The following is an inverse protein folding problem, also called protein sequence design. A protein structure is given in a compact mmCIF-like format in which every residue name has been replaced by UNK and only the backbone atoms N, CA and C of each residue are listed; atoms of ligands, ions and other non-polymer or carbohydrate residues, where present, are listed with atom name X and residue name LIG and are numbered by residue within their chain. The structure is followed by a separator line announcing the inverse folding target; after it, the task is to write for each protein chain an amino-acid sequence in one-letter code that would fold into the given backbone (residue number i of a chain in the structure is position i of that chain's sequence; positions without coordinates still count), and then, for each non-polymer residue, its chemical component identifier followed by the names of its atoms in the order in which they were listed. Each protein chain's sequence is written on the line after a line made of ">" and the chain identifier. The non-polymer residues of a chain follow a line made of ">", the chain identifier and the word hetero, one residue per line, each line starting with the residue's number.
data_IF_655804068619
#
_entry.id   IF_655804068619
#
_cell.length_a   1.000
_cell.length_b   1.000
_cell.length_c   1.000
_cell.angle_alpha   90.00
_cell.angle_beta   90.00
_cell.angle_gamma   90.00
#
_symmetry.space_group_name_H-M   'P 1'
#
loop_
_entity.id
_entity.type
_entity.pdbx_description
1 polymer ?
#
# COMPACT_ATOMS: atom_id res chain seq x y z
N UNK A 1 -37.63 39.91 -16.20
CA UNK A 1 -37.74 39.67 -14.52
C UNK A 1 -37.19 38.40 -14.53
N UNK A 2 -35.76 38.69 -14.11
CA UNK A 2 -35.38 37.07 -13.93
C UNK A 2 -35.10 37.47 -11.73
N UNK A 3 -35.65 36.71 -11.47
CA UNK A 3 -35.56 36.52 -9.66
C UNK A 3 -34.01 36.03 -9.27
N UNK A 4 -33.70 37.26 -8.11
CA UNK A 4 -32.11 36.68 -7.61
C UNK A 4 -32.40 35.85 -6.35
N UNK A 5 -31.56 34.48 -6.58
CA UNK A 5 -31.44 33.86 -5.36
C UNK A 5 -30.51 34.69 -4.45
N UNK A 6 -31.22 34.60 -3.13
CA UNK A 6 -30.44 35.26 -2.40
C UNK A 6 -29.10 34.20 -2.11
N UNK A 7 -27.92 34.92 -2.09
CA UNK A 7 -26.63 34.15 -1.49
C UNK A 7 -27.14 34.25 0.36
N UNK A 8 -27.34 33.37 1.46
CA UNK A 8 -26.96 33.39 2.52
C UNK A 8 -25.49 33.52 3.15
N UNK A 9 -25.13 35.42 3.23
CA UNK A 9 -23.70 35.80 4.03
C UNK A 9 -23.90 35.26 5.85
N UNK A 10 -23.17 34.26 5.78
CA UNK A 10 -22.86 33.66 7.20
C UNK A 10 -22.19 34.82 7.94
N UNK A 11 -22.75 35.72 8.57
CA UNK A 11 -22.07 36.51 9.80
C UNK A 11 -21.13 35.52 10.48
N UNK A 12 -19.92 36.37 11.03
CA UNK A 12 -19.39 36.13 12.09
C UNK A 12 -19.39 36.11 13.25
N UNK A 13 -20.51 36.48 13.35
CA UNK A 13 -20.84 36.57 14.37
C UNK A 13 -21.57 34.88 15.25
N UNK A 14 -22.04 33.92 14.39
CA UNK A 14 -22.70 32.70 14.43
C UNK A 14 -21.51 31.80 14.82
N UNK A 15 -20.33 31.97 14.04
CA UNK A 15 -18.66 31.11 14.23
C UNK A 15 -18.94 31.41 15.57
N UNK A 16 -18.76 32.38 16.49
CA UNK A 16 -18.20 32.69 17.98
C UNK A 16 -19.24 31.83 19.09
N UNK A 17 -20.41 31.81 18.52
CA UNK A 17 -21.44 30.90 19.56
C UNK A 17 -21.49 29.19 19.40
N UNK A 18 -21.47 29.01 17.66
CA UNK A 18 -20.55 27.66 17.97
C UNK A 18 -19.62 27.05 18.74
N UNK A 19 -18.56 27.67 18.67
CA UNK A 19 -16.90 27.86 19.49
C UNK A 19 -17.57 27.72 21.13
N UNK A 20 -18.58 28.55 21.67
CA UNK A 20 -18.55 28.09 23.06
C UNK A 20 -19.60 26.78 23.43
N UNK A 21 -21.16 26.28 22.44
CA UNK A 21 -21.45 25.32 23.00
C UNK A 21 -21.39 24.12 22.86
N UNK A 22 -20.38 23.94 21.91
CA UNK A 22 -19.43 22.29 21.69
C UNK A 22 -18.40 22.14 22.40
N UNK A 23 -18.36 23.30 22.88
CA UNK A 23 -16.83 23.22 23.79
C UNK A 23 -17.36 22.63 24.77
N UNK A 24 -18.42 23.12 25.61
CA UNK A 24 -18.91 22.84 26.87
C UNK A 24 -19.89 21.63 26.91
N UNK A 25 -20.64 21.30 25.94
CA UNK A 25 -21.30 19.88 26.04
C UNK A 25 -19.91 18.49 25.75
N UNK A 26 -18.74 19.52 25.24
CA UNK A 26 -18.15 17.77 24.51
C UNK A 26 -17.28 18.07 26.09
N UNK A 27 -17.28 18.86 26.99
CA UNK A 27 -16.65 18.39 28.57
C UNK A 27 -17.35 18.35 29.43
N UNK A 28 -18.71 17.97 29.69
CA UNK A 28 -19.40 17.12 30.13
C UNK A 28 -19.70 15.87 29.83
N UNK A 29 -19.48 15.41 28.15
CA UNK A 29 -19.41 13.94 28.34
C UNK A 29 -18.52 13.48 28.35
N UNK A 30 -17.11 13.92 29.46
CA UNK A 30 -16.02 13.34 29.29
C UNK A 30 -15.96 12.66 31.10
N UNK A 31 -17.63 13.14 31.52
CA UNK A 31 -17.44 12.51 33.01
C UNK A 31 -18.17 11.37 33.23
N UNK A 32 -19.12 10.41 32.51
CA UNK A 32 -19.36 9.43 32.95
C UNK A 32 -19.38 7.90 31.77
N UNK A 33 -19.19 7.16 32.25
CA UNK A 33 -18.76 6.00 31.96
C UNK A 33 -19.61 5.59 31.16
N UNK A 34 -19.73 5.81 30.01
CA UNK A 34 -20.68 5.01 29.09
C UNK A 34 -19.94 5.03 27.61
N UNK A 35 -19.48 3.63 27.33
CA UNK A 35 -18.82 2.97 26.29
C UNK A 35 -18.18 3.52 25.18
N UNK A 36 -17.47 3.01 24.35
CA UNK A 36 -16.79 3.14 23.55
C UNK A 36 -17.19 3.90 22.07
N UNK A 37 -18.59 4.26 22.27
CA UNK A 37 -19.95 4.98 20.84
C UNK A 37 -19.31 6.25 21.43
N UNK A 38 -19.36 6.69 22.70
CA UNK A 38 -19.34 8.09 22.87
C UNK A 38 -18.27 8.78 23.17
N UNK A 39 -17.13 8.15 23.01
CA UNK A 39 -15.36 8.78 23.19
C UNK A 39 -15.31 8.42 21.11
N UNK A 40 -15.77 7.44 20.12
CA UNK A 40 -15.81 7.63 18.84
C UNK A 40 -16.77 9.21 18.47
N UNK A 41 -17.15 9.67 18.97
CA UNK A 41 -18.28 10.52 18.66
C UNK A 41 -17.99 11.96 19.54
N UNK A 42 -17.06 11.88 20.20
CA UNK A 42 -16.31 12.95 20.82
C UNK A 42 -15.00 13.14 20.17
N UNK A 43 -14.24 12.27 19.60
CA UNK A 43 -13.04 12.42 18.58
C UNK A 43 -13.61 13.04 17.02
N UNK A 44 -14.45 12.17 16.35
CA UNK A 44 -15.37 12.67 15.72
C UNK A 44 -15.33 14.27 15.73
N UNK A 45 -15.81 14.37 16.39
CA UNK A 45 -16.54 16.33 16.80
C UNK A 45 -14.82 17.16 17.09
N UNK A 46 -14.26 16.88 17.78
CA UNK A 46 -12.56 17.39 17.77
C UNK A 46 -12.58 17.34 16.26
N UNK A 47 -12.28 16.15 15.56
CA UNK A 47 -11.74 16.13 13.73
C UNK A 47 -12.68 17.07 13.37
N UNK A 48 -13.83 16.73 13.10
CA UNK A 48 -14.53 18.06 12.32
C UNK A 48 -14.64 19.60 13.00
N UNK A 49 -14.32 19.68 14.08
CA UNK A 49 -13.70 20.78 14.62
C UNK A 49 -12.59 21.58 13.95
N UNK A 50 -11.62 20.84 13.93
CA UNK A 50 -10.29 21.17 13.37
C UNK A 50 -10.37 21.93 11.86
N UNK A 51 -11.05 21.22 11.18
CA UNK A 51 -11.12 21.15 9.63
C UNK A 51 -12.39 22.43 9.65
N UNK A 52 -13.26 22.80 9.99
CA UNK A 52 -13.68 24.09 10.03
C UNK A 52 -12.66 25.07 10.54
N UNK A 53 -11.96 24.83 11.47
CA UNK A 53 -11.40 25.85 12.51
C UNK A 53 -10.28 26.22 11.07
N UNK A 54 -9.91 25.39 10.81
CA UNK A 54 -8.67 25.89 9.56
C UNK A 54 -9.16 25.50 7.85
N UNK A 55 -10.05 26.14 7.88
CA UNK A 55 -10.71 26.30 6.70
C UNK A 55 -10.46 25.08 5.67
N UNK A 56 -10.37 24.15 5.91
CA UNK A 56 -9.52 23.18 5.18
C UNK A 56 -10.72 22.28 4.29
N UNK A 57 -10.98 21.35 3.39
CA UNK A 57 -11.74 20.89 2.24
C UNK A 57 -12.37 19.52 3.47
N UNK A 58 -13.56 19.20 3.47
CA UNK A 58 -14.36 18.51 4.01
C UNK A 58 -14.64 16.74 3.87
N UNK A 59 -13.22 16.67 3.25
CA UNK A 59 -13.35 15.78 2.18
C UNK A 59 -12.64 13.91 3.27
N UNK A 60 -13.00 13.17 3.04
CA UNK A 60 -12.75 11.69 3.91
C UNK A 60 -11.25 11.57 4.12
N UNK A 61 -10.01 12.28 3.54
CA UNK A 61 -8.83 12.40 3.72
C UNK A 61 -8.35 13.34 4.69
N UNK A 62 -8.99 13.99 4.68
CA UNK A 62 -9.34 15.61 5.71
C UNK A 62 -9.39 15.34 7.11
N UNK A 63 -10.84 14.07 7.06
CA UNK A 63 -11.34 14.04 8.01
C UNK A 63 -10.35 13.01 8.93
N UNK A 64 -10.17 11.76 7.80
CA UNK A 64 -9.13 10.38 8.59
C UNK A 64 -7.70 10.97 9.20
N UNK A 65 -7.39 12.02 8.56
CA UNK A 65 -6.36 12.77 9.05
C UNK A 65 -6.30 13.29 10.73
N UNK A 66 -7.60 14.19 10.74
CA UNK A 66 -8.16 14.91 11.76
C UNK A 66 -8.40 13.83 13.21
N UNK A 67 -9.32 12.58 12.58
CA UNK A 67 -9.91 11.30 13.42
C UNK A 67 -8.47 11.14 14.30
N UNK A 68 -7.38 10.47 13.15
CA UNK A 68 -6.26 9.99 13.67
C UNK A 68 -5.57 11.01 15.05
N UNK A 69 -5.26 12.47 14.35
CA UNK A 69 -4.57 12.75 15.27
C UNK A 69 -5.53 12.77 16.49
N UNK A 70 -6.82 13.49 16.47
CA UNK A 70 -7.42 13.28 17.54
C UNK A 70 -7.61 12.21 18.48
N UNK A 71 -7.35 10.90 18.02
CA UNK A 71 -6.87 9.43 18.89
C UNK A 71 -5.86 10.23 19.53
N UNK A 72 -4.71 10.42 19.53
CA UNK A 72 -3.46 11.00 20.04
C UNK A 72 -2.61 9.32 20.30
N UNK A 73 -2.87 7.98 19.19
CA UNK A 73 -2.25 7.21 18.80
C UNK A 73 -1.16 7.25 18.07
N UNK A 74 -0.70 8.36 17.12
CA UNK A 74 0.49 8.40 16.15
C UNK A 74 1.06 9.79 17.12
N UNK A 75 2.00 9.69 17.69
CA UNK A 75 2.88 10.57 18.04
C UNK A 75 3.76 11.12 17.06
N UNK A 76 4.16 10.19 16.09
CA UNK A 76 4.89 11.41 14.64
C UNK A 76 3.90 11.87 13.93
N UNK A 77 2.48 12.06 13.61
CA UNK A 77 1.54 12.21 12.84
C UNK A 77 1.63 14.07 13.55
N UNK A 78 0.99 13.54 15.08
CA UNK A 78 0.92 14.39 15.70
C UNK A 78 1.99 16.17 15.93
N UNK A 79 3.42 15.37 16.01
CA UNK A 79 4.86 16.00 16.42
C UNK A 79 4.65 16.82 14.55
N UNK A 80 4.31 16.26 13.68
CA UNK A 80 4.71 17.08 12.03
C UNK A 80 3.15 17.98 12.09
N UNK A 81 2.13 17.52 12.09
CA UNK A 81 1.21 18.79 12.34
C UNK A 81 0.97 19.72 13.30
N UNK A 82 1.68 19.81 14.29
CA UNK A 82 1.93 20.84 15.09
C UNK A 82 3.20 21.08 14.87
N UNK A 83 4.07 20.80 14.21
CA UNK A 83 5.25 21.82 13.68
C UNK A 83 5.16 22.18 12.00
N UNK A 84 4.20 22.13 11.54
CA UNK A 84 3.72 22.54 10.56
C UNK A 84 2.51 23.82 10.67
N UNK A 85 1.79 23.50 11.78
CA UNK A 85 0.60 24.41 12.41
C UNK A 85 2.10 25.95 13.08
N UNK A 86 3.25 25.60 14.11
CA UNK A 86 3.96 26.41 14.17
C UNK A 86 4.62 27.27 13.31
N UNK A 87 4.62 26.70 12.09
CA UNK A 87 5.62 27.93 10.98
C UNK A 87 4.10 28.24 10.13
N UNK A 88 3.92 28.08 9.25
CA UNK A 88 3.04 28.60 8.33
C UNK A 88 1.25 28.86 9.16
N UNK A 89 1.16 28.37 10.09
CA UNK A 89 0.02 28.64 10.73
C UNK A 89 -0.92 28.00 9.77
N UNK A 90 -1.07 27.15 9.03
CA UNK A 90 -1.90 27.18 7.90
C UNK A 90 -1.42 25.48 7.30
N UNK A 91 -2.42 24.29 7.25
CA UNK A 91 -2.32 23.07 6.61
C UNK A 91 -2.67 23.40 5.24
N UNK A 92 -1.92 23.53 4.05
CA UNK A 92 -2.16 23.38 2.65
C UNK A 92 -2.77 21.78 2.75
N UNK A 93 -3.98 21.74 1.15
CA UNK A 93 -4.03 20.47 0.81
C UNK A 93 -3.11 19.31 0.22
N UNK A 94 -2.20 19.75 -0.38
CA UNK A 94 -1.20 18.68 -0.37
C UNK A 94 0.20 18.78 1.03
N UNK A 95 -0.10 19.30 1.68
CA UNK A 95 0.05 18.93 3.09
C UNK A 95 -0.61 17.65 3.64
N UNK A 96 -1.85 17.57 3.35
CA UNK A 96 -2.92 16.89 4.02
C UNK A 96 -2.52 15.45 3.59
N UNK A 97 -2.30 15.56 2.13
CA UNK A 97 -2.49 14.20 0.93
C UNK A 97 -0.98 14.11 1.42
N UNK A 98 0.28 14.64 1.58
CA UNK A 98 1.31 13.75 1.93
C UNK A 98 1.38 13.59 3.67
N UNK A 99 0.95 14.13 4.48
CA UNK A 99 0.54 13.67 5.76
C UNK A 99 -0.10 11.95 5.58
N UNK A 100 -1.54 12.10 4.88
CA UNK A 100 -2.40 11.01 5.09
C UNK A 100 -1.94 9.73 4.34
N UNK A 101 -1.11 9.77 3.20
CA UNK A 101 -0.02 9.11 2.93
C UNK A 101 0.89 8.27 3.36
N UNK A 102 1.64 9.66 4.11
CA UNK A 102 2.43 9.15 4.99
C UNK A 102 2.62 8.28 6.46
N UNK A 103 1.36 8.92 6.83
CA UNK A 103 0.76 8.25 7.99
C UNK A 103 -0.30 7.32 8.21
N UNK A 104 -1.09 7.63 7.64
CA UNK A 104 -2.36 6.71 7.56
C UNK A 104 -2.48 5.72 6.84
N UNK A 105 -2.31 5.63 5.50
CA UNK A 105 -2.33 4.76 4.01
C UNK A 105 -1.76 3.53 4.10
N UNK A 106 0.16 3.65 5.11
CA UNK A 106 0.65 2.13 5.58
C UNK A 106 -0.06 1.47 6.54
N UNK A 107 -0.36 2.55 8.00
CA UNK A 107 -0.99 1.70 8.33
C UNK A 107 -2.33 1.34 9.13
N UNK A 108 -3.21 1.69 7.92
CA UNK A 108 -4.18 0.83 7.56
C UNK A 108 -4.09 -0.37 6.81
N UNK A 109 -3.26 -0.38 6.25
CA UNK A 109 -2.62 -1.40 5.21
C UNK A 109 -2.07 -2.62 6.15
N UNK A 110 -1.10 -2.36 7.37
CA UNK A 110 -0.55 -3.01 8.31
C UNK A 110 -1.60 -3.58 9.22
N UNK A 111 -2.73 -3.08 10.04
CA UNK A 111 -3.56 -3.28 10.45
C UNK A 111 -4.26 -4.72 9.57
N UNK A 112 -4.80 -4.31 8.58
CA UNK A 112 -5.49 -5.18 7.15
C UNK A 112 -4.68 -6.83 7.35
N UNK A 113 -3.41 -6.25 6.85
CA UNK A 113 -2.62 -7.66 7.07
C UNK A 113 -2.64 -8.49 8.16
N UNK A 114 -2.10 -7.73 9.44
CA UNK A 114 -2.88 -8.34 10.75
C UNK A 114 -3.48 -8.93 11.21
N UNK A 115 -4.41 -8.14 10.84
CA UNK A 115 -6.34 -8.88 11.18
C UNK A 115 -6.48 -10.72 10.10
N UNK A 116 -5.69 -10.03 9.23
CA UNK A 116 -5.64 -11.24 8.02
C UNK A 116 -4.80 -12.49 8.57
N UNK A 117 -3.96 -12.27 9.44
CA UNK A 117 -2.35 -13.34 9.38
C UNK A 117 -2.95 -13.72 10.78
N UNK A 118 -3.60 -12.88 11.35
CA UNK A 118 -4.44 -13.60 13.20
C UNK A 118 -5.27 -14.37 12.97
N UNK A 119 -6.22 -14.11 11.35
CA UNK A 119 -7.17 -15.33 11.29
C UNK A 119 -6.79 -16.68 10.54
N UNK A 120 -5.37 -16.53 9.99
CA UNK A 120 -4.96 -17.88 9.55
C UNK A 120 -4.27 -18.07 10.70
N UNK A 121 -3.64 -17.60 12.19
CA UNK A 121 -3.41 -18.59 12.70
C UNK A 121 -4.17 -19.51 13.62
N UNK A 122 -5.23 -18.59 13.51
CA UNK A 122 -6.47 -19.34 14.45
C UNK A 122 -6.69 -20.61 13.18
N UNK A 123 -6.77 -20.36 11.97
CA UNK A 123 -6.92 -21.82 11.36
C UNK A 123 -6.19 -22.72 11.76
N UNK A 124 -4.68 -22.31 11.69
CA UNK A 124 -3.65 -23.28 11.67
C UNK A 124 -3.94 -23.77 13.40
N UNK A 125 -4.25 -23.92 14.12
CA UNK A 125 -4.62 -23.63 15.29
C UNK A 125 -5.79 -24.76 15.29
N UNK A 126 -6.84 -24.27 14.64
CA UNK A 126 -8.13 -25.16 14.43
C UNK A 126 -7.35 -26.60 14.19
N UNK A 127 -6.98 -26.93 12.58
CA UNK A 127 -6.02 -28.06 12.11
C UNK A 127 -5.02 -28.91 12.61
N UNK A 128 -4.52 -28.25 14.04
CA UNK A 128 -3.27 -28.96 14.96
C UNK A 128 -4.56 -29.77 15.95
N UNK A 129 -5.22 -29.17 15.91
CA UNK A 129 -6.58 -29.27 16.82
C UNK A 129 -7.46 -30.88 16.22
N UNK A 130 -7.59 -30.69 14.93
CA UNK A 130 -8.17 -31.86 14.20
C UNK A 130 -7.34 -32.95 13.93
N UNK A 131 -6.26 -32.69 14.34
CA UNK A 131 -4.88 -33.76 13.87
C UNK A 131 -5.05 -34.14 15.14
N UNK A 132 -4.98 -33.58 16.28
CA UNK A 132 -4.60 -34.49 17.69
C UNK A 132 -5.89 -34.85 17.83
N UNK A 133 -7.30 -34.54 17.65
CA UNK A 133 -8.42 -35.52 18.14
C UNK A 133 -8.14 -36.48 17.21
N UNK A 134 -8.00 -36.67 15.82
CA UNK A 134 -7.40 -38.04 14.64
C UNK A 134 -6.80 -38.79 15.34
N UNK A 135 -5.50 -38.28 16.45
CA UNK A 135 -4.60 -39.14 16.89
C UNK A 135 -5.13 -40.14 17.73
N UNK A 136 -5.63 -39.48 18.85
CA UNK A 136 -6.45 -39.83 19.67
C UNK A 136 -7.45 -40.47 19.30
N UNK A 137 -8.09 -40.85 18.05
CA UNK A 137 -9.29 -41.67 18.08
C UNK A 137 -8.48 -43.16 17.04
N UNK A 138 -7.69 -42.81 16.71
CA UNK A 138 -6.53 -43.98 16.08
C UNK A 138 -6.04 -44.84 17.26
N UNK A 139 -5.82 -43.92 18.74
CA UNK A 139 -4.94 -44.63 19.60
C UNK A 139 -6.41 -45.51 20.39
N UNK A 140 -7.16 -44.83 20.03
CA UNK A 140 -8.62 -45.43 21.07
C UNK A 140 -9.05 -46.71 19.90
N UNK A 141 -8.99 -46.55 19.20
CA UNK A 141 -9.41 -47.76 18.40
C UNK A 141 -8.43 -48.74 18.15
N UNK A 142 -7.09 -48.30 18.30
CA UNK A 142 -5.98 -49.33 18.09
C UNK A 142 -6.14 -50.15 19.79
N UNK A 143 -6.07 -49.79 21.21
CA UNK A 143 -6.77 -50.42 21.92
C UNK A 143 -7.76 -51.24 22.12
N UNK A 144 -8.57 -50.89 21.96
CA UNK A 144 -10.00 -51.71 21.15
C UNK A 144 -9.56 -52.87 20.48
N UNK A 145 -9.41 -53.05 19.60
CA UNK A 145 -8.69 -53.48 18.84
C UNK A 145 -7.82 -54.79 19.53
N UNK A 146 -6.72 -54.29 20.19
CA UNK A 146 -6.24 -55.35 21.12
C UNK A 146 -6.78 -55.98 22.05
N UNK A 147 -7.42 -55.37 23.15
CA UNK A 147 -8.71 -55.69 23.68
C UNK A 147 -9.16 -57.04 23.35
N UNK A 148 -10.20 -56.52 21.86
CA UNK A 148 -10.93 -57.65 21.24
C UNK A 148 -10.40 -58.77 21.37
N UNK A 149 -8.79 -58.69 20.25
CA UNK A 149 -8.20 -60.18 20.10
C UNK A 149 -7.48 -60.80 21.14
N UNK A 150 -7.05 -59.99 22.63
CA UNK A 150 -7.13 -60.65 23.95
C UNK A 150 -8.55 -61.17 23.87
N UNK A 151 -9.03 -61.28 23.97
CA UNK A 151 -10.43 -61.23 24.28
C UNK A 151 -11.15 -62.53 23.17
N UNK A 152 -10.40 -62.35 21.92
CA UNK A 152 -10.90 -63.46 20.69
C UNK A 152 -10.42 -64.58 21.50
N UNK A 153 -9.03 -64.75 21.72
CA UNK A 153 -7.65 -65.72 22.09
C UNK A 153 -8.37 -66.24 23.56
N UNK A 154 -9.07 -65.59 24.21
CA UNK A 154 -9.62 -66.48 25.75
C UNK A 154 -10.99 -67.20 25.66
N UNK A 155 -11.40 -66.59 24.69
CA UNK A 155 -13.23 -67.33 24.27
C UNK A 155 -13.44 -68.52 24.38
N UNK A 156 -13.98 -69.11 25.01
CA UNK A 156 -13.84 -70.90 25.13
C UNK A 156 -15.61 -71.00 24.62
N UNK A 157 -16.44 -69.89 24.42
CA UNK A 157 -18.23 -70.35 23.82
C UNK A 157 -17.98 -69.08 22.76
N UNK A 158 -18.88 -69.89 21.81
CA UNK A 158 -19.60 -69.13 20.77
C UNK A 158 -20.10 -67.40 20.77
N UNK A 159 -20.95 -67.43 22.20
CA UNK A 159 -21.34 -66.54 22.96
C UNK A 159 -20.26 -65.41 23.29
N UNK A 160 -19.28 -65.46 23.86
CA UNK A 160 -18.20 -65.05 24.02
C UNK A 160 -17.45 -64.36 22.57
N UNK A 161 -17.50 -65.27 21.98
CA UNK A 161 -16.62 -64.91 20.64
C UNK A 161 -17.56 -63.98 19.64
N UNK A 162 -18.63 -63.90 19.94
CA UNK A 162 -20.06 -63.38 18.97
C UNK A 162 -19.91 -61.70 19.70
N UNK A 163 -19.92 -61.68 20.93
CA UNK A 163 -19.68 -60.37 21.42
C UNK A 163 -18.63 -59.64 21.42
N UNK A 164 -17.50 -60.51 21.42
CA UNK A 164 -16.07 -59.88 20.89
C UNK A 164 -16.20 -59.01 19.23
N UNK A 165 -16.76 -59.99 18.33
CA UNK A 165 -16.87 -59.66 17.22
C UNK A 165 -18.13 -58.70 17.01
N UNK A 166 -18.85 -57.87 18.11
CA UNK A 166 -19.72 -56.73 17.95
C UNK A 166 -19.70 -55.91 18.21
N UNK A 167 -18.22 -55.76 19.46
CA UNK A 167 -17.64 -54.88 20.21
C UNK A 167 -16.92 -54.34 19.22
N UNK A 168 -16.13 -54.99 18.52
CA UNK A 168 -15.24 -54.55 17.66
C UNK A 168 -15.67 -53.79 15.73
N UNK A 169 -17.24 -54.58 15.89
CA UNK A 169 -17.73 -54.04 14.84
C UNK A 169 -18.30 -52.64 15.04
N UNK A 170 -18.48 -52.56 16.28
CA UNK A 170 -19.30 -51.46 17.00
C UNK A 170 -17.83 -50.00 17.22
N UNK A 171 -16.75 -50.74 17.41
CA UNK A 171 -15.73 -49.53 17.37
C UNK A 171 -14.94 -49.14 15.84
N UNK A 172 -15.43 -50.20 14.75
CA UNK A 172 -14.93 -50.22 13.87
C UNK A 172 -15.82 -48.58 12.72
N UNK A 173 -17.51 -49.06 13.20
CA UNK A 173 -18.07 -48.01 12.47
C UNK A 173 -18.03 -46.74 13.38
N UNK A 174 -17.64 -46.76 14.49
CA UNK A 174 -17.35 -45.43 15.14
C UNK A 174 -16.11 -44.67 14.66
N UNK A 175 -14.97 -45.54 14.50
CA UNK A 175 -13.63 -44.85 13.93
C UNK A 175 -14.55 -44.39 12.12
N UNK A 176 -15.06 -44.96 11.75
CA UNK A 176 -15.41 -44.85 10.11
C UNK A 176 -16.25 -43.32 10.22
N UNK A 177 -16.96 -43.32 11.22
CA UNK A 177 -17.70 -42.09 11.58
C UNK A 177 -16.89 -40.79 11.71
N UNK A 178 -16.26 -40.90 13.00
CA UNK A 178 -15.00 -40.05 13.33
C UNK A 178 -14.20 -39.25 12.35
N UNK A 179 -13.74 -40.63 11.53
CA UNK A 179 -12.90 -40.21 10.24
C UNK A 179 -13.64 -39.57 9.25
N UNK A 180 -14.76 -39.83 8.51
CA UNK A 180 -15.69 -39.06 7.79
C UNK A 180 -15.91 -37.99 8.52
N UNK A 181 -15.91 -37.46 9.45
CA UNK A 181 -16.31 -36.03 10.21
C UNK A 181 -15.18 -35.28 9.98
N UNK A 182 -13.94 -35.72 10.00
CA UNK A 182 -12.62 -35.14 10.07
C UNK A 182 -12.47 -34.95 8.92
N UNK A 183 -12.34 -35.94 7.70
CA UNK A 183 -12.27 -35.42 6.64
C UNK A 183 -13.40 -34.33 5.97
N UNK A 184 -14.69 -34.16 6.67
CA UNK A 184 -15.08 -32.92 5.91
C UNK A 184 -14.64 -31.34 6.63
N UNK A 185 -14.38 -31.83 7.87
CA UNK A 185 -13.59 -30.28 9.17
C UNK A 185 -12.35 -29.71 7.90
N UNK A 186 -11.54 -31.01 7.48
CA UNK A 186 -9.97 -30.89 6.93
C UNK A 186 -10.51 -30.02 5.46
N UNK A 187 -11.60 -30.51 4.69
CA UNK A 187 -11.97 -30.11 3.43
C UNK A 187 -12.63 -28.43 3.56
N UNK A 188 -13.36 -28.32 4.56
CA UNK A 188 -14.17 -27.03 5.15
C UNK A 188 -12.81 -26.10 5.40
N UNK A 189 -11.61 -26.27 6.17
CA UNK A 189 -10.68 -25.15 6.68
C UNK A 189 -9.57 -25.26 5.21
N UNK A 190 -9.15 -26.34 4.40
CA UNK A 190 -8.91 -26.25 3.39
C UNK A 190 -9.79 -24.91 2.24
N UNK A 191 -10.57 -24.93 2.12
CA UNK A 191 -11.21 -24.11 1.49
C UNK A 191 -11.15 -22.69 1.87
N UNK A 192 -11.33 -22.39 3.08
CA UNK A 192 -10.92 -21.52 4.35
C UNK A 192 -9.67 -20.84 3.99
N UNK A 193 -8.90 -21.70 4.25
CA UNK A 193 -7.05 -21.16 4.01
C UNK A 193 -7.05 -20.52 2.63
N UNK A 194 -7.58 -21.41 1.80
CA UNK A 194 -7.28 -20.72 0.41
C UNK A 194 -7.96 -19.53 0.31
N UNK A 195 -8.80 -18.91 0.62
CA UNK A 195 -9.79 -17.56 0.84
C UNK A 195 -8.75 -16.87 1.92
N UNK A 196 -8.25 -17.05 2.54
CA UNK A 196 -7.48 -16.34 3.54
C UNK A 196 -6.00 -15.87 2.41
N UNK A 197 -5.25 -17.26 2.01
CA UNK A 197 -4.20 -16.09 1.17
C UNK A 197 -4.66 -15.34 0.05
N UNK A 198 -5.82 -15.71 -0.53
CA UNK A 198 -6.46 -14.75 -1.61
C UNK A 198 -6.92 -12.94 -1.15
N UNK A 199 -7.18 -12.86 0.23
CA UNK A 199 -7.31 -12.11 0.84
C UNK A 199 -6.18 -11.41 1.27
N UNK A 200 -4.86 -12.01 1.61
CA UNK A 200 -3.65 -11.39 1.87
C UNK A 200 -2.93 -11.07 0.48
N UNK A 201 -3.43 -11.65 -0.33
CA UNK A 201 -2.55 -11.21 -2.13
C UNK A 201 -3.57 -9.73 -2.52
N UNK A 202 -4.48 -10.05 -2.09
CA UNK A 202 -5.09 -8.61 -2.69
C UNK A 202 -5.08 -7.70 -2.11
N UNK A 203 -4.68 -7.53 -0.38
CA UNK A 203 -4.53 -6.52 0.76
C UNK A 203 -2.79 -6.22 0.40
N UNK A 204 -1.73 -7.17 -0.30
CA UNK A 204 -0.54 -6.88 -0.54
C UNK A 204 -0.60 -6.27 -1.97
N UNK A 205 -1.28 -6.68 -2.74
CA UNK A 205 -1.27 -5.99 -3.92
C UNK A 205 -1.99 -4.61 -3.83
N UNK A 206 -2.82 -4.15 -3.43
CA UNK A 206 -3.64 -2.77 -2.68
C UNK A 206 -2.36 -2.25 -1.97
N UNK A 207 -1.57 -2.45 -1.11
CA UNK A 207 -0.59 -2.02 -0.79
C UNK A 207 0.51 -1.37 -1.01
N UNK A 208 1.04 -2.28 -2.64
CA UNK A 208 1.83 -1.70 -3.08
C UNK A 208 1.58 -1.48 -4.43
N UNK A 209 0.62 -0.67 -4.68
CA UNK A 209 -0.29 -0.12 -5.95
C UNK A 209 -0.42 1.34 -5.71
N UNK A 210 0.04 2.16 -6.75
CA UNK A 210 -0.73 3.40 -6.54
C UNK A 210 -2.20 3.75 -7.21
N UNK A 211 -2.85 4.04 -6.17
CA UNK A 211 -4.17 4.03 -6.58
C UNK A 211 -5.02 4.64 -7.51
N UNK A 212 -3.92 6.27 -8.56
CA UNK A 212 -4.38 6.60 -9.30
C UNK A 212 -3.69 6.19 -10.52
N UNK A 213 -2.78 5.81 -10.60
CA UNK A 213 -2.00 5.87 -12.06
C UNK A 213 -1.62 3.65 -12.11
N UNK A 214 -1.92 3.08 -11.15
CA UNK A 214 -2.16 1.84 -11.14
C UNK A 214 -0.92 0.88 -11.49
N UNK A 215 -0.10 1.65 -11.63
CA UNK A 215 1.92 0.80 -11.48
C UNK A 215 2.27 0.79 -9.42
N UNK A 216 3.33 0.23 -9.72
CA UNK A 216 3.54 0.11 -8.13
C UNK A 216 3.72 1.92 -7.49
N UNK A 217 3.79 1.75 -6.38
CA UNK A 217 3.63 2.49 -5.18
C UNK A 217 5.15 2.98 -5.08
N UNK A 218 5.73 3.87 -4.22
CA UNK A 218 7.18 3.94 -3.77
C UNK A 218 7.44 2.75 -2.83
N UNK A 219 6.90 2.06 -1.91
CA UNK A 219 7.15 1.05 -1.36
C UNK A 219 7.37 -0.22 -1.90
N UNK A 220 6.59 -0.67 -3.24
CA UNK A 220 7.06 -1.36 -4.12
C UNK A 220 8.58 -1.76 -4.83
N UNK A 221 8.59 0.03 -5.42
CA UNK A 221 9.88 0.75 -5.52
C UNK A 221 11.15 0.26 -4.80
N UNK A 222 10.94 0.48 -3.65
CA UNK A 222 11.97 0.49 -2.70
C UNK A 222 12.03 -1.00 -2.30
N UNK A 223 11.13 -1.99 -2.32
CA UNK A 223 11.29 -3.40 -1.94
C UNK A 223 11.92 -4.09 -3.58
N UNK A 224 11.35 -3.98 -4.19
CA UNK A 224 11.55 -4.13 -5.45
C UNK A 224 13.70 -4.13 -6.14
N UNK A 225 13.59 -2.79 -5.98
CA UNK A 225 15.39 -2.17 -5.94
C UNK A 225 15.97 -3.02 -5.40
N UNK A 226 15.39 -3.15 -3.99
CA UNK A 226 16.49 -3.72 -2.96
C UNK A 226 16.73 -5.29 -3.81
N UNK A 227 15.24 -5.47 -4.00
CA UNK A 227 15.74 -7.43 -4.16
C UNK A 227 16.50 -7.51 -5.79
N UNK A 228 16.16 -6.74 -6.56
CA UNK A 228 16.97 -6.40 -8.01
C UNK A 228 18.43 -6.49 -7.90
N UNK A 229 18.58 -5.85 -6.94
CA UNK A 229 20.39 -5.09 -6.99
C UNK A 229 20.94 -6.41 -6.64
N UNK A 230 20.29 -7.14 -5.24
CA UNK A 230 20.45 -8.79 -4.64
C UNK A 230 20.93 -9.46 -5.31
N UNK A 231 19.90 -9.89 -6.84
CA UNK A 231 19.91 -10.83 -7.82
C UNK A 231 20.96 -10.39 -8.96
N UNK A 232 21.01 -8.86 -9.21
CA UNK A 232 22.16 -8.58 -10.28
C UNK A 232 23.36 -8.58 -9.51
N UNK A 233 23.95 -8.74 -8.58
CA UNK A 233 24.71 -8.70 -7.62
C UNK A 233 25.25 -10.72 -8.05
N UNK A 234 24.50 -11.36 -7.48
CA UNK A 234 24.59 -12.68 -7.52
C UNK A 234 24.68 -12.97 -8.76
N UNK A 235 24.18 -12.47 -10.02
CA UNK A 235 23.94 -12.99 -11.30
C UNK A 235 25.16 -12.54 -12.21
N UNK A 236 25.85 -11.48 -11.79
CA UNK A 236 26.68 -10.45 -12.24
C UNK A 236 26.03 -9.81 -13.71
N UNK A 237 24.69 -9.82 -13.57
CA UNK A 237 23.58 -8.86 -14.39
C UNK A 237 24.02 -7.54 -14.26
N UNK A 238 23.70 -6.82 -15.70
CA UNK A 238 23.36 -5.16 -15.42
C UNK A 238 21.98 -5.11 -14.92
N UNK A 239 22.08 -3.50 -13.90
CA UNK A 239 20.57 -3.44 -13.48
C UNK A 239 20.63 -1.27 -13.90
N UNK A 240 19.78 -1.74 -14.65
CA UNK A 240 19.59 -0.08 -15.07
C UNK A 240 18.01 0.45 -14.27
N UNK A 241 18.37 1.95 -13.75
CA UNK A 241 17.43 2.51 -13.04
C UNK A 241 17.03 3.96 -14.07
N UNK A 242 15.86 3.91 -14.31
CA UNK A 242 15.61 4.99 -14.85
C UNK A 242 14.53 5.93 -13.60
N UNK A 243 14.54 7.33 -13.67
CA UNK A 243 14.11 8.01 -12.97
C UNK A 243 13.22 8.90 -14.08
N UNK A 244 11.62 8.95 -13.91
CA UNK A 244 11.03 10.05 -14.69
C UNK A 244 10.33 11.20 -14.05
N UNK A 245 10.26 12.55 -14.68
CA UNK A 245 10.04 13.21 -14.00
C UNK A 245 9.02 13.93 -15.43
N UNK A 246 7.73 14.75 -14.48
CA UNK A 246 6.61 15.14 -16.10
C UNK A 246 7.02 16.58 -15.80
N UNK A 247 7.09 17.15 -16.85
CA UNK A 247 7.92 18.58 -17.02
C UNK A 247 6.70 19.55 -17.06
N UNK A 248 7.23 20.57 -16.04
CA UNK A 248 6.36 21.71 -15.67
C UNK A 248 4.36 20.91 -15.16
N UNK A 249 5.26 19.64 -14.63
CA UNK A 249 3.22 19.16 -13.70
C UNK A 249 2.32 20.21 -13.14
N UNK A 250 3.04 20.86 -12.27
CA UNK A 250 2.71 22.52 -11.36
C UNK A 250 2.30 23.27 -12.10
N UNK A 251 2.44 24.18 -13.33
CA UNK A 251 1.81 24.85 -14.26
C UNK A 251 0.50 23.91 -14.47
N UNK A 252 0.90 22.39 -14.76
CA UNK A 252 -0.47 21.96 -15.68
C UNK A 252 -1.71 21.79 -14.53
N UNK A 253 -1.31 21.92 -13.05
CA UNK A 253 -2.52 21.58 -12.23
C UNK A 253 -2.93 23.15 -11.98
N UNK A 254 -1.84 24.01 -11.68
CA UNK A 254 -2.29 25.86 -11.68
C UNK A 254 -3.21 26.29 -12.78
N UNK A 255 -3.31 25.96 -13.79
CA UNK A 255 -3.82 26.27 -15.58
C UNK A 255 -5.13 25.65 -15.37
N UNK A 256 -5.39 24.25 -14.97
CA UNK A 256 -6.37 23.03 -15.96
C UNK A 256 -6.91 22.39 -14.75
N UNK A 257 -6.23 22.70 -13.26
CA UNK A 257 -6.79 22.00 -12.16
C UNK A 257 -6.17 20.49 -11.66
N UNK A 258 -6.16 19.85 -10.72
CA UNK A 258 -5.71 18.35 -10.18
C UNK A 258 -6.35 17.86 -11.29
N UNK A 259 -8.24 17.81 -11.68
CA UNK A 259 -8.35 16.46 -12.14
C UNK A 259 -7.55 16.33 -14.25
N UNK A 260 -7.25 17.67 -14.57
CA UNK A 260 -6.00 17.46 -15.35
C UNK A 260 -5.01 16.78 -15.38
N UNK A 261 -4.28 17.14 -14.06
CA UNK A 261 -3.06 16.27 -13.38
C UNK A 261 -2.73 15.13 -13.45
N UNK A 262 -4.24 15.00 -13.07
CA UNK A 262 -4.58 13.49 -12.53
C UNK A 262 -4.58 12.43 -14.14
N UNK A 263 -4.82 13.33 -14.95
CA UNK A 263 -5.50 12.34 -16.38
C UNK A 263 -4.19 12.59 -16.93
N UNK A 264 -3.30 13.60 -16.70
CA UNK A 264 -1.81 13.62 -17.16
C UNK A 264 -0.68 12.30 -16.54
N UNK A 265 -0.72 12.52 -15.27
CA UNK A 265 -0.22 11.39 -14.15
C UNK A 265 -0.70 9.57 -14.84
N UNK A 266 -2.30 9.31 -15.11
CA UNK A 266 -2.56 8.11 -15.84
C UNK A 266 -2.18 7.89 -17.49
N UNK A 267 -1.88 8.91 -18.04
CA UNK A 267 -1.40 9.50 -19.43
C UNK A 267 0.03 8.33 -19.43
N UNK A 268 1.06 9.39 -18.53
CA UNK A 268 2.36 8.96 -18.17
C UNK A 268 2.44 7.37 -17.75
N UNK A 269 1.64 7.26 -16.70
CA UNK A 269 1.53 5.56 -16.07
C UNK A 269 1.17 4.53 -17.46
N UNK A 270 -0.02 4.87 -18.20
CA UNK A 270 -0.34 4.17 -19.31
C UNK A 270 1.12 3.64 -20.83
N UNK A 271 1.41 5.23 -20.90
CA UNK A 271 2.63 4.65 -21.52
C UNK A 271 3.70 3.93 -21.37
N UNK A 272 4.24 3.89 -20.36
CA UNK A 272 4.92 3.58 -19.32
C UNK A 272 4.77 1.83 -19.65
N UNK A 273 3.72 1.60 -19.04
CA UNK A 273 3.20 0.55 -19.32
C UNK A 273 3.02 -0.22 -20.50
N UNK A 274 3.03 0.43 -21.53
CA UNK A 274 2.96 0.04 -23.13
C UNK A 274 4.09 -0.30 -23.56
N UNK A 275 5.38 0.58 -22.60
CA UNK A 275 6.96 0.41 -23.19
C UNK A 275 7.44 -0.64 -22.97
N UNK A 276 7.26 -0.25 -21.50
CA UNK A 276 8.40 -1.65 -20.75
C UNK A 276 7.44 -2.95 -20.21
N UNK A 277 8.06 -3.52 -20.63
CA UNK A 277 7.76 -4.80 -20.65
C UNK A 277 7.91 -6.09 -19.83
N UNK A 278 9.44 -5.75 -19.67
CA UNK A 278 10.57 -6.42 -18.74
C UNK A 278 11.02 -5.84 -17.63
N UNK A 279 10.64 -5.37 -17.00
CA UNK A 279 10.51 -3.80 -16.32
C UNK A 279 9.62 -3.82 -15.27
N UNK A 280 10.64 -3.08 -14.19
CA UNK A 280 9.47 -2.72 -13.12
C UNK A 280 8.81 -1.43 -13.23
N UNK A 281 7.78 -0.89 -12.78
CA UNK A 281 7.46 0.82 -12.88
C UNK A 281 6.44 1.06 -11.85
N UNK A 282 6.70 1.80 -11.13
CA UNK A 282 6.28 2.61 -9.83
C UNK A 282 6.27 4.31 -9.99
N UNK A 283 5.22 4.59 -9.10
CA UNK A 283 5.46 6.02 -8.54
C UNK A 283 6.42 6.45 -7.71
N UNK A 284 6.98 7.50 -8.05
CA UNK A 284 7.83 7.45 -7.08
C UNK A 284 7.72 8.63 -5.83
N UNK A 285 6.83 9.92 -6.84
CA UNK A 285 6.52 10.93 -5.85
C UNK A 285 5.06 11.30 -6.12
N UNK A 286 4.83 12.40 -6.17
CA UNK A 286 4.17 13.10 -6.62
C UNK A 286 3.86 12.90 -8.66
N UNK A 287 4.95 13.43 -9.59
CA UNK A 287 4.72 13.57 -10.37
C UNK A 287 6.15 13.10 -11.24
N UNK A 288 6.67 12.11 -10.24
CA UNK A 288 7.58 10.98 -10.51
C UNK A 288 7.35 9.82 -10.67
N UNK A 289 8.45 8.72 -11.62
CA UNK A 289 7.99 7.67 -11.70
C UNK A 289 9.36 7.11 -11.26
N UNK A 290 9.52 5.56 -11.60
CA UNK A 290 10.58 5.05 -11.34
C UNK A 290 10.75 4.32 -12.26
N UNK A 291 11.58 3.35 -13.13
CA UNK A 291 11.30 2.34 -13.94
C UNK A 291 13.15 1.24 -13.73
N UNK A 292 12.62 0.14 -12.98
CA UNK A 292 13.75 -0.68 -12.80
C UNK A 292 13.77 -1.84 -13.96
N UNK A 293 14.98 -1.61 -14.42
CA UNK A 293 15.31 -2.58 -15.61
C UNK A 293 16.42 -3.97 -15.75
N UNK A 294 16.27 -4.81 -14.79
CA UNK A 294 16.84 -5.80 -14.50
C UNK A 294 17.65 -6.67 -15.70
N UNK A 295 18.74 -6.90 -15.82
CA UNK A 295 19.49 -7.89 -16.47
C UNK A 295 19.47 -6.77 -18.51
N UNK A 296 19.57 -5.58 -17.64
CA UNK A 296 19.53 -4.70 -18.89
C UNK A 296 20.66 -3.68 -18.74
N UNK A 297 21.76 -3.55 -19.51
CA UNK A 297 22.54 -2.15 -19.85
C UNK A 297 22.24 -1.00 -19.76
N UNK A 298 22.90 0.23 -19.28
CA UNK A 298 22.84 1.65 -19.83
C UNK A 298 22.12 1.89 -21.00
N UNK A 299 22.87 1.43 -21.90
CA UNK A 299 22.64 1.91 -23.42
C UNK A 299 21.26 1.16 -23.77
N UNK A 300 20.90 0.01 -23.81
CA UNK A 300 19.30 -0.21 -23.40
C UNK A 300 18.42 0.46 -22.43
N UNK A 301 18.85 1.05 -21.13
CA UNK A 301 17.96 1.79 -20.40
C UNK A 301 18.03 2.87 -21.26
N UNK A 302 18.80 4.02 -21.91
CA UNK A 302 18.70 4.49 -22.52
C UNK A 302 18.16 4.71 -23.82
N UNK A 303 18.08 4.07 -24.48
CA UNK A 303 17.24 3.34 -25.67
C UNK A 303 15.42 3.75 -25.05
N UNK A 304 15.45 2.17 -24.17
CA UNK A 304 13.79 2.95 -23.96
C UNK A 304 13.13 3.78 -23.03
N UNK A 305 14.15 5.09 -22.23
CA UNK A 305 14.13 6.26 -21.76
C UNK A 305 13.48 7.38 -22.50
N UNK A 306 14.37 7.25 -24.37
CA UNK A 306 14.14 7.96 -25.32
C UNK A 306 12.81 7.28 -26.58
N UNK A 307 12.36 6.40 -25.97
CA UNK A 307 11.13 5.90 -26.30
C UNK A 307 9.85 5.99 -25.72
N UNK A 308 10.08 5.99 -23.93
CA UNK A 308 9.37 6.85 -23.46
C UNK A 308 9.22 7.99 -23.39
N UNK A 309 10.03 8.74 -23.80
CA UNK A 309 10.08 10.43 -23.91
C UNK A 309 9.08 10.77 -25.22
N UNK A 310 9.54 9.57 -26.22
CA UNK A 310 8.77 10.02 -27.78
C UNK A 310 7.58 9.97 -27.62
N UNK A 311 6.96 8.83 -26.78
CA UNK A 311 5.73 8.30 -26.72
C UNK A 311 4.67 9.08 -25.65
N UNK A 312 5.39 10.00 -25.04
CA UNK A 312 4.65 10.81 -24.03
C UNK A 312 4.43 12.14 -24.94
N UNK A 313 5.47 12.79 -25.78
CA UNK A 313 5.65 13.87 -26.06
C UNK A 313 4.76 13.90 -27.59
N UNK A 314 4.25 12.43 -28.21
CA UNK A 314 3.35 12.43 -29.10
C UNK A 314 2.07 12.49 -28.89
N UNK A 315 1.64 12.46 -27.72
CA UNK A 315 0.58 12.77 -27.40
C UNK A 315 -0.13 14.13 -27.19
N UNK A 316 -1.23 14.73 -27.76
CA UNK A 316 -1.96 15.98 -27.45
C UNK A 316 -3.34 15.78 -26.28
N UNK A 317 -2.83 16.40 -25.32
CA UNK A 317 -3.76 16.50 -24.39
C UNK A 317 -5.00 17.36 -24.80
N UNK A 318 -6.45 17.35 -24.71
CA UNK A 318 -7.51 18.11 -24.91
C UNK A 318 -8.40 17.82 -23.40
N UNK A 319 -8.47 19.28 -23.25
CA UNK A 319 -9.77 19.13 -21.71
C UNK A 319 -11.38 18.66 -22.04
N UNK A 320 -11.73 17.95 -21.54
CA UNK A 320 -12.62 16.78 -21.96
C UNK A 320 -14.21 17.81 -22.15
N UNK A 321 -14.14 18.85 -20.89
CA UNK A 321 -15.35 19.81 -21.02
C UNK A 321 -15.52 21.35 -22.13
N UNK A 322 -14.42 21.55 -22.18
CA UNK A 322 -14.32 22.64 -23.44
C UNK A 322 -13.13 22.15 -24.89
N UNK A 323 -12.70 20.96 -24.62
CA UNK A 323 -12.02 21.27 -26.35
C UNK A 323 -10.35 22.02 -26.26
N UNK A 324 -10.60 22.55 -25.39
CA UNK A 324 -9.04 22.98 -25.01
C UNK A 324 -8.03 22.21 -24.98
N UNK A 325 -6.78 22.78 -26.05
CA UNK A 325 -5.89 22.16 -26.27
C UNK A 325 -4.80 22.16 -24.78
N UNK A 326 -4.34 21.55 -24.25
CA UNK A 326 -3.26 21.78 -23.38
C UNK A 326 -2.04 21.92 -23.53
N UNK A 327 -1.84 21.45 -24.96
CA UNK A 327 -0.48 20.75 -25.58
C UNK A 327 0.12 19.58 -25.29
N UNK A 328 1.26 19.63 -25.65
CA UNK A 328 2.26 18.08 -25.44
C UNK A 328 2.35 18.07 -23.77
N UNK A 329 1.98 16.96 -23.63
CA UNK A 329 3.19 16.61 -22.34
C UNK A 329 4.50 16.10 -22.56
N UNK A 330 5.40 16.58 -21.79
CA UNK A 330 6.91 16.16 -22.26
C UNK A 330 7.40 15.61 -20.39
N UNK A 331 8.35 14.41 -20.61
CA UNK A 331 9.06 14.21 -19.39
C UNK A 331 11.18 14.27 -19.05
N UNK A 332 11.50 14.42 -18.08
CA UNK A 332 12.27 14.68 -18.58
C UNK A 332 12.91 13.57 -17.74
N UNK A 333 14.64 12.42 -17.90
CA UNK A 333 14.96 11.14 -17.38
C UNK A 333 16.14 10.94 -17.48
N UNK A 334 16.09 11.04 -16.49
CA UNK A 334 17.74 10.17 -15.85
C UNK A 334 17.86 8.80 -15.92
N UNK A 335 18.91 8.51 -16.09
CA UNK A 335 19.04 7.34 -16.38
C UNK A 335 20.46 6.73 -15.96
N UNK A 336 20.83 5.84 -15.11
CA UNK A 336 21.88 5.40 -14.42
C UNK A 336 21.69 4.02 -14.45
N UNK A 337 23.41 3.03 -14.28
CA UNK A 337 23.10 1.55 -14.25
C UNK A 337 24.20 1.42 -12.40
N UNK A 338 23.84 0.09 -12.20
CA UNK A 338 24.18 -0.16 -11.23
C UNK A 338 26.04 -0.90 -11.13
N UNK A 339 26.42 0.18 -10.61
CA UNK A 339 27.99 -0.43 -10.30
C UNK A 339 28.47 -1.40 -9.40
N UNK A 340 29.08 -2.33 -9.54
CA UNK A 340 29.83 -2.95 -8.36
C UNK A 340 30.14 -2.31 -7.09
N UNK A 341 29.45 -3.33 -6.35
CA UNK A 341 29.16 -2.34 -4.57
C UNK A 341 28.36 -1.08 -4.50
N UNK A 342 27.52 -0.82 -5.19
CA UNK A 342 27.34 0.48 -5.02
C UNK A 342 25.71 0.03 -4.51
N UNK A 343 25.02 0.69 -3.45
CA UNK A 343 23.85 0.90 -3.26
C UNK A 343 22.50 1.00 -3.44
N UNK A 344 21.62 1.14 -2.94
CA UNK A 344 19.84 1.28 -3.30
C UNK A 344 20.22 2.77 -3.23
N UNK A 345 20.48 3.72 -2.34
CA UNK A 345 20.41 5.00 -2.60
C UNK A 345 21.67 5.73 -3.13
N UNK A 346 22.63 5.05 -3.53
CA UNK A 346 23.49 5.43 -4.32
C UNK A 346 23.11 5.64 -5.66
N UNK A 347 22.68 4.27 -6.18
CA UNK A 347 22.09 4.51 -7.73
C UNK A 347 20.55 5.10 -7.83
N UNK A 348 19.76 5.81 -6.41
CA UNK A 348 18.38 6.56 -6.38
C UNK A 348 19.51 7.58 -6.99
N UNK A 349 20.75 8.28 -5.85
CA UNK A 349 21.19 9.26 -6.19
C UNK A 349 21.73 9.91 -7.80
N UNK A 350 22.61 8.53 -7.96
CA UNK A 350 22.84 8.84 -9.81
C UNK A 350 22.15 9.21 -10.76
N UNK A 351 20.62 8.38 -10.65
CA UNK A 351 19.36 8.31 -11.49
C UNK A 351 19.12 10.03 -11.39
N UNK A 352 18.60 10.64 -10.02
CA UNK A 352 18.35 11.56 -9.73
C UNK A 352 19.36 12.79 -9.86
N UNK A 353 20.30 12.99 -10.20
CA UNK A 353 21.20 13.74 -10.57
C UNK A 353 21.15 13.89 -11.83
N UNK A 354 20.62 12.71 -12.93
CA UNK A 354 21.03 12.51 -14.48
C UNK A 354 19.85 13.50 -14.81
N UNK A 355 18.37 13.23 -14.01
CA UNK A 355 17.50 13.66 -14.05
C UNK A 355 17.45 15.16 -13.95
N UNK A 356 18.29 15.40 -13.09
CA UNK A 356 18.35 16.97 -12.97
C UNK A 356 19.14 17.63 -13.75
N UNK A 357 19.83 16.94 -14.25
CA UNK A 357 20.26 17.45 -15.06
C UNK A 357 20.28 17.91 -16.60
N UNK A 358 18.75 16.28 -16.68
CA UNK A 358 17.75 16.51 -17.95
C UNK A 358 17.23 17.80 -17.86
N UNK A 359 16.56 18.26 -17.05
CA UNK A 359 15.51 19.26 -16.26
C UNK A 359 16.41 20.97 -16.71
N UNK A 360 17.67 20.77 -16.32
CA UNK A 360 18.57 21.89 -16.36
C UNK A 360 18.69 22.19 -18.21
N UNK A 361 18.95 21.01 -18.69
CA UNK A 361 19.22 21.46 -20.21
C UNK A 361 18.39 21.79 -20.96
N UNK A 362 17.36 21.75 -20.56
CA UNK A 362 15.98 22.60 -21.00
C UNK A 362 14.65 21.66 -21.16
N UNK A 363 14.60 20.70 -20.34
CA UNK A 363 13.77 19.41 -20.30
C UNK A 363 13.43 18.72 -21.43
N UNK A 364 12.62 17.92 -21.72
CA UNK A 364 12.55 16.95 -22.59
C UNK A 364 13.43 16.33 -23.15
N UNK A 365 14.46 15.72 -22.48
CA UNK A 365 15.17 14.95 -22.73
C UNK A 365 15.87 13.66 -21.57
N UNK A 366 16.34 12.65 -21.80
CA UNK A 366 17.16 12.13 -21.39
C UNK A 366 18.57 12.29 -21.07
N UNK A 367 19.13 12.02 -20.07
CA UNK A 367 20.59 11.98 -19.50
C UNK A 367 20.61 10.93 -18.73
N UNK A 368 22.33 10.33 -18.94
CA UNK A 368 22.92 9.26 -18.22
C UNK A 368 23.72 9.92 -17.39
N UNK A 369 23.99 9.40 -15.75
CA UNK A 369 24.41 9.38 -14.94
C UNK A 369 25.88 9.75 -15.55
N UNK A 370 26.64 8.68 -15.99
CA UNK A 370 27.31 9.05 -16.53
C UNK A 370 28.58 9.98 -17.95
N UNK A 371 27.57 10.20 -17.89
CA UNK A 371 27.70 11.38 -18.78
C UNK A 371 27.89 12.57 -18.26
N UNK A 372 27.66 13.04 -16.89
CA UNK A 372 28.09 13.84 -15.47
C UNK A 372 28.89 14.01 -14.99
N UNK A 373 29.56 13.11 -14.53
CA UNK A 373 30.72 12.96 -14.21
C UNK A 373 32.05 12.75 -15.03
N UNK A 374 31.75 13.19 -16.61
CA UNK A 374 32.86 13.58 -17.65
C UNK A 374 32.61 14.97 -18.03
N UNK A 375 31.56 15.76 -17.10
CA UNK A 375 31.45 17.35 -17.51
C UNK A 375 31.74 18.31 -16.10
N UNK A 376 32.15 17.79 -15.10
CA UNK A 376 32.27 18.44 -13.94
C UNK A 376 34.17 18.78 -14.22
N UNK A 377 34.54 19.50 -13.84
CA UNK A 377 35.96 19.39 -14.54
C UNK A 377 36.45 19.55 -12.92
N UNK A 378 37.32 19.03 -12.67
CA UNK A 378 37.97 19.24 -11.51
C UNK A 378 38.61 20.66 -11.01
N UNK A 379 37.70 20.94 -10.04
CA UNK A 379 38.20 22.66 -9.58
C UNK A 379 39.49 22.11 -8.26
N UNK A 380 40.48 22.09 -9.12
CA UNK A 380 41.64 22.20 -8.54
C UNK A 380 41.57 23.60 -7.71
N UNK A 381 42.13 23.32 -6.20
CA UNK A 381 41.82 24.85 -5.60
C UNK A 381 43.46 24.35 -5.72
N UNK A 382 43.53 26.03 -6.51
CA UNK A 382 44.78 26.68 -6.60
C UNK A 382 45.42 27.55 -5.00
N UNK A 383 45.89 26.11 -4.42
CA UNK A 383 46.55 27.23 -3.13
C UNK A 383 47.52 28.17 -3.38
N UNK A 384 47.63 29.64 -2.20
CA UNK A 384 48.28 30.36 -1.52
C UNK A 384 47.76 30.73 -0.27
#
# INVERSE_FOLDING_TARGET
>A
MPGRVAGAEWRRSDAASVRDGVGREVFSIMGSDSGSQHRSLAIAAIALGKIVELGLPADPRSYELWYVYATGKNQKLRDEIDAALRGDGRLTEGDIDRLHAQFISPTRNADDLDRVANRLNDEVGQVVKMINAAVSSVERYDEQLNEGTAAASTATNEADLRRVIEDLITATFSMERENSSLKEQLEASRVRSEKLMQEIEAVRVESLTDALTQVGNRQHFDDTLTREIARASQSNAPLTLLMVDIDHFKRINDEFGHQMGDDVLRLVAARLKSIVRDGEIARYGGEEFAVILYNKSIQIGRLMAERIRAAIESVEMRVRSTGASIGRVTVSIGVAELKPSVTAAEIIRSADGALYAAKRKGRNCVVLADSIDAATPEIHAVGA
#
